data_IF_615690548767
#
_entry.id   IF_615690548767
#
_cell.length_a   1.000
_cell.length_b   1.000
_cell.length_c   1.000
_cell.angle_alpha   90.00
_cell.angle_beta   90.00
_cell.angle_gamma   90.00
#
_symmetry.space_group_name_H-M   'P 1'
#
loop_
_entity.id
_entity.type
_entity.pdbx_description
1 polymer ?
#
# COMPACT_ATOMS: atom_id res chain seq x y z
N UNK A 1 -12.63 3.73 -13.16
CA UNK A 1 -12.68 2.66 -12.32
C UNK A 1 -11.33 1.12 -12.64
N UNK A 2 -11.10 1.27 -11.25
CA UNK A 2 -9.41 0.43 -11.25
C UNK A 2 -10.16 -1.15 -10.55
N UNK A 3 -9.70 -2.00 -11.02
CA UNK A 3 -9.99 -3.64 -10.14
C UNK A 3 -8.99 -4.08 -9.94
N UNK A 4 -8.78 -4.71 -8.46
CA UNK A 4 -7.94 -5.77 -8.17
C UNK A 4 -7.25 -6.72 -8.74
N UNK A 5 -5.84 -6.79 -9.10
CA UNK A 5 -5.79 -8.02 -9.98
C UNK A 5 -6.15 -8.33 -11.04
N UNK A 6 -5.80 -6.80 -11.68
CA UNK A 6 -5.40 -6.55 -13.36
C UNK A 6 -4.82 -5.12 -12.92
N UNK A 7 -3.36 -5.33 -14.20
CA UNK A 7 -2.61 -4.48 -14.42
C UNK A 7 -2.94 -3.56 -14.80
N UNK A 8 -2.66 -2.28 -14.33
CA UNK A 8 -2.98 -0.89 -14.87
C UNK A 8 -1.88 0.12 -15.77
N UNK A 9 -1.87 0.49 -16.68
CA UNK A 9 -0.81 0.94 -17.81
C UNK A 9 -1.47 2.61 -18.36
N UNK A 10 -1.22 3.82 -17.81
CA UNK A 10 -1.35 5.04 -18.12
C UNK A 10 -0.42 5.19 -19.40
N UNK A 11 -0.44 5.19 -20.51
CA UNK A 11 0.88 5.82 -22.24
C UNK A 11 0.81 7.37 -21.70
N UNK A 12 -0.73 7.99 -21.29
CA UNK A 12 -0.49 9.44 -21.15
C UNK A 12 -1.59 9.67 -20.31
N UNK A 13 -1.19 10.61 -19.39
CA UNK A 13 -2.03 11.30 -18.36
C UNK A 13 -3.37 12.10 -18.54
N UNK A 14 -4.13 11.97 -18.07
CA UNK A 14 -5.30 12.64 -17.85
C UNK A 14 -6.04 12.98 -16.62
N UNK A 15 -6.81 13.78 -16.51
CA UNK A 15 -7.63 14.03 -15.60
C UNK A 15 -8.84 13.65 -15.33
N UNK A 16 -9.19 12.81 -13.72
CA UNK A 16 -10.53 12.36 -13.49
C UNK A 16 -10.89 12.97 -12.19
N UNK A 17 -12.54 13.09 -12.94
CA UNK A 17 -13.14 13.81 -11.49
C UNK A 17 -13.87 12.79 -10.73
N UNK A 18 -13.55 12.12 -11.19
CA UNK A 18 -13.90 10.97 -10.29
C UNK A 18 -12.85 9.30 -10.45
N UNK A 19 -12.65 8.82 -9.96
CA UNK A 19 -12.06 7.70 -9.91
C UNK A 19 -12.36 6.78 -8.60
N UNK A 20 -12.10 5.60 -9.00
CA UNK A 20 -12.55 4.47 -8.21
C UNK A 20 -11.73 3.54 -8.21
N UNK A 21 -11.20 2.12 -7.04
CA UNK A 21 -10.65 0.97 -7.09
C UNK A 21 -11.26 0.02 -5.56
N UNK A 22 -11.66 -0.86 -6.51
CA UNK A 22 -12.65 -1.64 -5.36
C UNK A 22 -11.77 -3.15 -5.45
N UNK A 23 -11.32 -3.39 -4.22
CA UNK A 23 -11.14 -5.17 -3.43
C UNK A 23 -11.67 -5.33 -2.19
N UNK A 24 -11.49 -6.02 -1.87
CA UNK A 24 -11.60 -6.79 -0.64
C UNK A 24 -10.51 -6.43 0.63
N UNK A 25 -10.87 -5.90 1.24
CA UNK A 25 -9.97 -5.49 2.49
C UNK A 25 -10.13 -6.91 3.99
N UNK A 26 -8.90 -6.25 4.33
CA UNK A 26 -9.06 -8.12 5.43
C UNK A 26 -9.80 -6.91 6.85
N UNK A 27 -10.64 -8.03 7.53
CA UNK A 27 -11.38 -6.70 9.22
C UNK A 27 -10.72 -7.24 10.06
N UNK A 28 -9.75 -8.27 10.06
CA UNK A 28 -9.03 -9.16 11.40
C UNK A 28 -8.39 -8.32 12.03
N UNK A 29 -8.13 -6.66 11.66
CA UNK A 29 -6.78 -5.64 11.80
C UNK A 29 -5.57 -6.12 11.60
N UNK A 30 -5.12 -7.15 10.16
CA UNK A 30 -4.02 -7.24 9.47
C UNK A 30 -3.78 -5.81 8.83
N UNK A 31 -2.52 -5.44 9.08
CA UNK A 31 -2.02 -4.62 7.66
C UNK A 31 -1.94 -5.51 6.55
N UNK A 32 -2.19 -4.39 5.48
CA UNK A 32 -1.63 -4.43 3.92
C UNK A 32 -1.41 -3.18 3.56
N UNK A 33 -0.85 -3.32 2.40
CA UNK A 33 -0.43 -2.12 1.51
C UNK A 33 -0.84 -1.90 0.62
N UNK A 34 -1.25 -0.84 -0.16
CA UNK A 34 -1.67 -0.12 -0.94
C UNK A 34 -1.15 1.53 -1.43
N UNK A 35 -1.41 1.21 -3.52
CA UNK A 35 -0.96 2.40 -4.10
C UNK A 35 -1.90 2.83 -4.80
N UNK A 36 -2.28 3.82 -5.39
CA UNK A 36 -3.30 4.15 -6.29
C UNK A 36 -3.04 5.67 -7.05
N UNK A 37 -3.23 5.38 -8.08
CA UNK A 37 -3.01 6.81 -9.27
C UNK A 37 -3.62 7.96 -9.24
N UNK A 38 -4.57 7.94 -7.52
CA UNK A 38 -5.29 8.82 -7.43
C UNK A 38 -5.17 9.15 -6.15
N UNK A 39 -5.55 10.81 -6.08
CA UNK A 39 -5.84 11.06 -4.30
C UNK A 39 -6.71 10.70 -3.93
N UNK A 40 -6.69 10.16 -2.89
CA UNK A 40 -8.25 9.29 -2.16
C UNK A 40 -8.52 9.69 -1.28
N UNK A 41 -9.88 10.25 -1.08
CA UNK A 41 -10.57 11.18 -0.38
C UNK A 41 -11.89 10.84 0.72
N UNK A 42 -11.75 8.95 0.24
CA UNK A 42 -13.17 8.69 0.75
C UNK A 42 -12.56 7.26 0.54
N UNK A 43 -13.18 6.20 1.68
CA UNK A 43 -12.91 4.85 1.54
C UNK A 43 -14.84 4.62 2.02
N UNK A 44 -15.30 3.70 0.75
CA UNK A 44 -16.60 3.07 0.89
C UNK A 44 -16.83 0.95 1.20
N UNK A 45 -17.87 1.02 1.69
CA UNK A 45 -18.34 -0.32 1.74
C UNK A 45 -20.03 -0.23 1.97
N UNK A 46 -20.39 -0.85 0.56
CA UNK A 46 -21.47 -1.09 0.14
C UNK A 46 -22.38 0.24 0.25
N UNK A 47 -21.62 1.52 -0.33
CA UNK A 47 -21.94 3.08 -0.87
C UNK A 47 -21.83 4.04 0.60
N UNK A 48 -21.17 3.52 2.11
CA UNK A 48 -21.36 4.11 2.86
C UNK A 48 -19.64 4.37 3.17
N UNK A 49 -19.67 5.50 3.43
CA UNK A 49 -18.01 5.85 3.95
C UNK A 49 -17.57 4.99 5.06
N UNK A 50 -16.62 4.58 5.27
CA UNK A 50 -16.09 3.70 6.54
C UNK A 50 -14.58 3.96 6.67
N UNK A 51 -14.25 5.45 6.03
CA UNK A 51 -13.12 5.59 6.17
C UNK A 51 -12.51 5.89 7.83
N UNK A 52 -13.48 6.10 8.21
CA UNK A 52 -13.13 5.89 9.99
C UNK A 52 -13.03 4.78 10.96
N UNK A 53 -13.17 3.87 9.89
CA UNK A 53 -12.77 2.70 10.56
C UNK A 53 -11.54 1.78 10.27
N UNK A 54 -10.82 2.46 9.34
CA UNK A 54 -9.53 2.27 8.70
C UNK A 54 -8.20 3.37 9.56
N UNK A 55 -7.24 2.63 9.90
CA UNK A 55 -5.94 3.50 10.05
C UNK A 55 -4.55 2.93 8.99
N UNK A 56 -4.70 4.40 8.67
CA UNK A 56 -3.87 4.32 6.99
C UNK A 56 -2.60 5.30 7.39
N UNK A 57 -1.07 4.71 7.22
CA UNK A 57 -0.12 5.53 7.79
C UNK A 57 0.51 5.08 6.31
N UNK A 58 1.32 6.61 5.84
CA UNK A 58 2.55 6.89 4.83
C UNK A 58 4.01 6.50 5.55
N UNK A 59 4.54 5.81 4.73
CA UNK A 59 5.86 5.88 4.61
C UNK A 59 7.14 7.52 5.43
N UNK A 60 7.82 7.56 6.02
CA UNK A 60 8.28 8.45 6.84
C UNK A 60 9.87 8.03 6.61
N UNK A 61 10.81 7.18 6.60
CA UNK A 61 11.63 7.06 6.55
C UNK A 61 12.23 5.39 6.95
N UNK A 62 13.78 4.96 6.19
CA UNK A 62 14.24 3.87 6.58
C UNK A 62 15.50 4.48 7.26
N UNK A 63 15.91 4.37 8.75
CA UNK A 63 17.08 4.54 9.67
C UNK A 63 17.76 2.66 10.10
N UNK A 64 18.49 2.11 9.43
CA UNK A 64 19.64 0.72 9.36
C UNK A 64 18.53 0.10 9.23
N UNK A 65 17.59 -0.65 10.46
CA UNK A 65 17.08 -2.02 9.68
C UNK A 65 15.92 -1.55 10.36
N UNK A 66 14.95 -0.27 10.42
CA UNK A 66 14.12 0.38 11.02
C UNK A 66 13.50 1.00 9.89
N UNK A 67 12.30 0.28 9.17
CA UNK A 67 10.68 1.34 8.65
C UNK A 67 10.69 2.27 9.63
N UNK A 68 10.11 3.22 9.01
CA UNK A 68 8.90 3.65 10.00
C UNK A 68 8.21 4.82 9.27
N UNK A 69 6.63 4.57 9.90
CA UNK A 69 5.05 5.06 8.88
C UNK A 69 4.79 5.84 10.38
N UNK A 70 3.88 6.71 9.31
CA UNK A 70 3.60 8.24 10.10
C UNK A 70 2.07 8.04 9.89
N UNK A 71 1.25 8.04 10.58
CA UNK A 71 -0.44 7.88 10.56
C UNK A 71 -1.26 9.21 10.00
N UNK A 72 -1.71 8.95 8.68
CA UNK A 72 -2.39 9.82 8.35
C UNK A 72 -3.31 10.47 9.47
N UNK A 73 -3.51 11.75 10.03
CA UNK A 73 -4.69 12.59 11.04
C UNK A 73 -5.51 13.35 9.62
N UNK A 74 -5.52 13.03 8.39
CA UNK A 74 -6.61 13.33 7.46
C UNK A 74 -6.87 12.82 6.21
N UNK A 75 -7.51 11.90 5.37
CA UNK A 75 -7.68 11.43 4.67
C UNK A 75 -6.93 12.38 3.56
N UNK A 76 -7.01 13.40 3.73
CA UNK A 76 -6.85 14.25 2.65
C UNK A 76 -5.55 13.88 1.75
N UNK A 77 -4.66 13.79 3.09
CA UNK A 77 -2.81 13.43 2.73
C UNK A 77 -2.38 12.29 2.20
N UNK A 78 -3.61 11.40 1.69
CA UNK A 78 -3.55 10.15 0.85
C UNK A 78 -3.28 10.83 -0.56
N UNK A 79 -2.09 11.01 -1.17
CA UNK A 79 -1.46 11.37 -2.39
C UNK A 79 -1.57 10.08 -3.15
N UNK A 80 -1.83 11.09 -4.23
CA UNK A 80 -1.35 9.61 -5.61
C UNK A 80 -0.22 9.35 -5.47
N UNK A 81 -0.15 7.99 -6.41
CA UNK A 81 1.11 7.48 -6.56
C UNK A 81 2.38 7.38 -5.68
N UNK A 82 1.87 7.82 -4.04
CA UNK A 82 2.56 7.15 -3.36
C UNK A 82 2.01 5.85 -2.13
N UNK A 83 3.06 5.31 -1.59
CA UNK A 83 2.60 3.81 -1.03
C UNK A 83 1.89 4.36 0.26
N UNK A 84 1.13 3.16 0.76
CA UNK A 84 0.66 3.20 1.80
C UNK A 84 0.62 2.30 2.40
N UNK A 85 0.43 1.92 3.95
CA UNK A 85 -0.12 0.77 4.69
C UNK A 85 -1.46 1.01 5.66
N UNK A 86 -1.87 0.15 5.83
CA UNK A 86 -3.70 0.24 6.11
C UNK A 86 -3.94 -1.11 7.05
N UNK A 87 -4.79 -0.62 7.57
CA UNK A 87 -5.55 -1.65 8.80
C UNK A 87 -7.18 -1.48 8.88
N UNK A 88 -8.09 -2.58 9.14
CA UNK A 88 -9.22 -2.14 9.91
C UNK A 88 -8.88 -1.68 11.41
N UNK A 89 -9.33 -1.02 12.19
CA UNK A 89 -9.69 -0.73 13.36
C UNK A 89 -10.26 -1.82 14.32
N UNK A 90 -11.30 -2.74 13.88
CA UNK A 90 -11.90 -3.69 14.57
C UNK A 90 -10.84 -4.65 14.64
N UNK A 91 -11.12 -6.20 15.28
CA UNK A 91 -10.70 -7.53 15.20
C UNK A 91 -11.40 -8.46 14.95
N UNK A 92 -12.05 -8.26 13.41
CA UNK A 92 -13.17 -9.19 12.85
C UNK A 92 -12.76 -10.40 12.04
N UNK A 93 -13.19 -11.43 11.86
CA UNK A 93 -12.79 -12.66 10.65
C UNK A 93 -13.35 -12.16 9.28
N UNK A 94 -12.22 -12.11 8.48
CA UNK A 94 -12.91 -12.41 6.83
C UNK A 94 -12.24 -11.14 6.37
N UNK A 95 -13.24 -10.56 5.12
CA UNK A 95 -12.90 -9.64 4.12
C UNK A 95 -14.23 -8.55 4.23
N UNK A 96 -14.23 -7.33 3.73
CA UNK A 96 -15.31 -6.81 3.18
C UNK A 96 -14.69 -5.86 1.96
N UNK A 97 -15.46 -5.58 1.15
CA UNK A 97 -15.49 -4.97 -0.22
C UNK A 97 -15.33 -3.63 0.33
N UNK A 98 -13.85 -2.66 -0.29
CA UNK A 98 -13.83 -1.68 0.00
C UNK A 98 -13.71 -1.11 -1.26
N UNK A 99 -13.95 0.25 -1.49
CA UNK A 99 -13.82 1.55 -2.53
C UNK A 99 -13.89 2.61 -2.26
N UNK A 100 -12.37 2.51 -2.87
CA UNK A 100 -11.64 3.81 -2.72
C UNK A 100 -12.09 4.59 -3.81
N UNK A 101 -12.51 6.15 -3.41
CA UNK A 101 -12.89 6.85 -4.00
C UNK A 101 -11.65 8.27 -4.46
N UNK A 102 -11.51 8.91 -5.33
CA UNK A 102 -10.85 10.06 -5.34
C UNK A 102 -11.01 10.81 -6.53
N UNK A 103 -10.27 11.35 -7.39
CA UNK A 103 -9.97 12.23 -8.08
C UNK A 103 -8.62 12.59 -8.78
N UNK A 104 -7.90 13.65 -9.53
CA UNK A 104 -6.75 14.32 -10.07
C UNK A 104 -6.63 13.78 -10.87
N UNK A 105 -5.05 13.64 -11.66
CA UNK A 105 -4.38 13.66 -12.61
C UNK A 105 -3.57 12.23 -12.23
N UNK A 106 -4.13 11.49 -13.47
CA UNK A 106 -3.78 10.06 -13.24
C UNK A 106 -2.65 9.58 -14.59
N UNK A 107 -1.41 9.70 -13.60
CA UNK A 107 -0.29 9.10 -14.66
C UNK A 107 0.11 7.74 -14.42
N UNK A 108 -0.20 7.32 -13.19
CA UNK A 108 0.13 5.60 -13.18
C UNK A 108 1.62 5.28 -12.85
N UNK A 109 2.41 6.57 -12.19
CA UNK A 109 3.76 6.16 -12.11
C UNK A 109 3.93 6.31 -10.65
N UNK A 110 3.81 4.79 -9.82
CA UNK A 110 4.61 4.97 -8.28
C UNK A 110 5.79 5.96 -8.23
N UNK A 111 5.54 6.69 -6.98
CA UNK A 111 6.84 7.64 -6.30
C UNK A 111 8.15 6.52 -6.36
N UNK A 112 8.84 7.73 -6.86
CA UNK A 112 10.60 6.74 -6.38
C UNK A 112 10.91 6.87 -4.48
N UNK A 113 10.83 5.44 -4.19
CA UNK A 113 11.02 5.44 -2.89
C UNK A 113 11.49 4.66 -2.55
N UNK A 114 11.84 4.54 -1.09
CA UNK A 114 12.44 2.74 -0.59
C UNK A 114 11.18 2.09 -0.45
N UNK A 115 10.32 2.80 0.16
CA UNK A 115 8.59 1.79 0.19
C UNK A 115 8.20 3.10 -1.29
N UNK A 116 7.72 1.55 -2.06
CA UNK A 116 6.80 2.14 -3.17
C UNK A 116 5.94 0.88 -3.73
N UNK A 117 5.49 1.45 -4.68
CA UNK A 117 4.19 0.65 -5.16
C UNK A 117 3.84 0.00 -6.57
N UNK A 118 3.52 -0.74 -7.29
CA UNK A 118 3.26 -1.00 -8.38
C UNK A 118 1.85 -1.37 -9.06
N UNK A 119 1.56 -0.78 -10.08
CA UNK A 119 0.85 -0.64 -10.89
C UNK A 119 0.59 -1.97 -12.10
N UNK A 120 1.55 -2.85 -12.14
CA UNK A 120 1.09 -4.02 -12.87
C UNK A 120 1.76 -4.94 -11.99
N UNK A 121 1.59 -6.40 -12.23
CA UNK A 121 2.30 -7.58 -11.38
C UNK A 121 3.74 -7.48 -11.84
N UNK A 122 4.35 -7.41 -10.68
CA UNK A 122 5.98 -8.29 -10.38
C UNK A 122 6.17 -9.50 -9.95
N UNK A 123 6.97 -10.47 -10.58
CA UNK A 123 6.95 -11.67 -10.44
C UNK A 123 8.47 -12.35 -10.38
N UNK A 124 8.67 -13.12 -10.12
CA UNK A 124 10.03 -13.93 -10.15
C UNK A 124 11.05 -13.44 -9.63
N UNK A 125 11.81 -13.25 -10.35
CA UNK A 125 13.41 -12.85 -10.43
C UNK A 125 13.10 -11.81 -9.95
N UNK A 126 12.43 -10.71 -10.27
CA UNK A 126 12.35 -9.31 -10.18
C UNK A 126 11.22 -8.90 -9.07
N UNK A 127 10.54 -9.83 -8.49
CA UNK A 127 9.99 -9.80 -7.35
C UNK A 127 10.78 -10.14 -5.93
N UNK A 128 11.65 -11.06 -6.33
CA UNK A 128 12.41 -11.65 -5.64
C UNK A 128 13.53 -10.79 -4.84
N UNK A 129 13.58 -10.96 -3.25
CA UNK A 129 14.47 -10.58 -2.65
C UNK A 129 14.33 -8.65 -1.90
N UNK A 130 12.95 -8.52 -2.95
CA UNK A 130 12.37 -7.61 -2.18
C UNK A 130 11.61 -7.73 -0.74
N UNK A 131 11.17 -7.00 0.02
CA UNK A 131 10.86 -7.04 1.06
C UNK A 131 9.15 -6.82 1.10
N UNK A 132 8.14 -7.69 1.54
CA UNK A 132 7.14 -7.47 1.86
C UNK A 132 6.67 -7.24 3.14
N UNK A 133 5.84 -6.61 3.72
CA UNK A 133 4.65 -6.55 4.73
C UNK A 133 4.52 -7.53 5.53
N UNK A 134 4.79 -8.01 6.59
CA UNK A 134 3.77 -9.23 7.19
C UNK A 134 2.27 -8.73 8.12
N UNK A 135 1.52 -9.65 7.91
CA UNK A 135 -0.05 -9.01 8.72
C UNK A 135 0.43 -8.34 9.87
N UNK A 136 0.96 -8.71 10.79
CA UNK A 136 0.90 -7.64 12.18
C UNK A 136 1.68 -6.58 11.92
N UNK A 137 2.07 -6.22 10.58
CA UNK A 137 2.81 -4.76 10.68
C UNK A 137 3.47 -4.48 11.56
N UNK A 138 4.95 -5.78 11.55
CA UNK A 138 5.62 -5.61 12.61
C UNK A 138 7.04 -5.62 11.92
N UNK A 139 6.73 -6.37 10.70
CA UNK A 139 7.93 -6.73 10.10
C UNK A 139 8.10 -6.68 8.86
N UNK A 140 9.34 -5.97 7.55
CA UNK A 140 9.55 -6.51 6.47
C UNK A 140 10.54 -7.64 6.27
N UNK A 141 9.84 -8.66 5.42
CA UNK A 141 10.67 -9.93 5.61
C UNK A 141 10.82 -10.32 3.63
N UNK A 142 12.45 -11.03 3.23
CA UNK A 142 12.17 -10.64 2.24
C UNK A 142 11.43 -12.20 0.61
N UNK A 143 11.14 -11.42 -0.17
CA UNK A 143 10.31 -12.89 -0.90
C UNK A 143 11.09 -13.46 -1.22
N UNK A 144 11.00 -14.76 -1.11
CA UNK A 144 11.65 -15.59 -1.13
C UNK A 144 12.47 -16.00 -2.67
N UNK A 145 13.34 -16.49 -3.50
CA UNK A 145 14.03 -16.40 -4.28
C UNK A 145 13.33 -17.81 -5.36
N UNK A 146 13.05 -18.72 -4.53
CA UNK A 146 12.28 -19.55 -5.57
C UNK A 146 11.08 -18.68 -6.42
N UNK A 147 11.38 -18.94 -7.86
CA UNK A 147 10.90 -18.25 -8.72
C UNK A 147 9.78 -18.77 -9.20
N UNK A 148 8.61 -19.29 -8.57
CA UNK A 148 7.12 -19.29 -8.52
C UNK A 148 5.88 -19.14 -7.90
N UNK A 149 7.02 -18.38 -6.76
CA UNK A 149 5.50 -17.59 -5.68
C UNK A 149 6.20 -16.75 -5.07
N UNK A 150 7.25 -15.90 -5.78
CA UNK A 150 7.68 -14.49 -5.40
C UNK A 150 6.69 -13.76 -6.29
N UNK A 151 5.54 -12.69 -5.79
CA UNK A 151 4.93 -12.08 -6.52
C UNK A 151 4.22 -11.01 -5.57
N UNK A 152 4.59 -9.61 -6.12
CA UNK A 152 3.82 -8.37 -6.27
C UNK A 152 2.87 -8.19 -6.60
N UNK A 153 1.54 -7.80 -6.60
CA UNK A 153 0.31 -7.75 -7.66
C UNK A 153 -0.07 -6.04 -7.64
N UNK A 154 -0.68 -5.94 -8.74
CA UNK A 154 -0.88 -4.96 -9.10
C UNK A 154 -1.64 -4.25 -7.98
N UNK A 155 -1.41 -2.68 -7.87
CA UNK A 155 -1.78 -1.88 -6.36
C UNK A 155 -1.40 -2.34 -5.13
N UNK A 156 -0.39 -3.45 -4.84
CA UNK A 156 0.17 -3.30 -3.52
C UNK A 156 1.37 -2.87 -3.77
N UNK A 157 2.24 -2.33 -2.65
CA UNK A 157 3.63 -1.92 -2.21
C UNK A 157 4.11 -2.59 -1.56
N UNK A 158 5.93 -2.47 -1.75
CA UNK A 158 6.87 -3.28 -1.15
C UNK A 158 8.04 -2.31 -0.47
N UNK A 159 9.00 -3.18 -0.18
CA UNK A 159 10.34 -1.89 0.67
C UNK A 159 11.29 -2.69 -0.27
N UNK A 160 11.57 -1.76 -1.26
CA UNK A 160 12.56 -2.14 -2.37
C UNK A 160 14.01 -3.08 -1.63
N UNK A 161 14.47 -3.77 -2.42
CA UNK A 161 15.80 -4.53 -1.61
C UNK A 161 17.15 -3.45 -2.30
N UNK A 162 17.92 -2.85 -1.65
CA UNK A 162 18.93 -2.27 -1.51
C UNK A 162 20.16 -2.99 -2.60
N UNK A 163 21.29 -2.20 -3.01
CA UNK A 163 22.12 -2.42 -3.63
C UNK A 163 23.56 -3.22 -3.26
N UNK A 164 23.61 -3.20 -1.54
CA UNK A 164 24.29 -4.03 -1.00
C UNK A 164 24.15 -5.42 -0.07
N UNK A 165 24.80 -5.50 1.16
CA UNK A 165 24.45 -6.75 2.04
C UNK A 165 23.00 -6.21 2.46
N UNK A 166 21.91 -7.03 1.85
CA UNK A 166 20.69 -7.08 2.56
C UNK A 166 20.18 -7.75 4.05
N UNK A 167 19.55 -6.91 5.02
CA UNK A 167 18.97 -7.84 6.11
C UNK A 167 18.57 -8.70 5.86
N UNK A 168 18.49 -9.33 7.35
CA UNK A 168 17.73 -10.54 6.56
C UNK A 168 16.09 -9.67 7.23
N UNK A 169 15.18 -9.20 7.91
CA UNK A 169 14.49 -8.28 7.84
C UNK A 169 14.30 -6.79 8.09
N UNK A 170 13.57 -5.94 8.03
CA UNK A 170 13.22 -4.87 8.63
C UNK A 170 12.29 -5.20 9.74
N UNK A 171 12.53 -4.53 10.65
CA UNK A 171 11.71 -3.71 12.02
C UNK A 171 10.59 -2.44 11.16
N UNK A 172 9.38 -2.44 11.69
CA UNK A 172 8.58 -1.55 11.23
C UNK A 172 8.17 -0.55 12.82
N UNK A 173 8.12 0.53 12.90
CA UNK A 173 7.54 1.34 13.58
C UNK A 173 6.44 2.28 13.24
N UNK A 174 5.45 2.44 13.84
CA UNK A 174 4.35 2.73 13.80
C UNK A 174 4.47 4.26 14.51
N UNK A 175 4.34 5.36 14.03
CA UNK A 175 4.26 6.45 14.97
C UNK A 175 2.46 7.27 14.64
N UNK A 176 1.86 7.04 15.43
CA UNK A 176 0.41 7.86 15.98
C UNK A 176 0.62 9.09 15.23
N UNK A 177 1.60 10.25 14.77
CA UNK A 177 1.39 11.53 14.63
C UNK A 177 0.83 12.62 16.11
N UNK A 178 1.30 11.32 16.88
CA UNK A 178 0.86 12.55 18.44
C UNK A 178 2.23 12.80 18.72
N UNK A 179 2.48 14.49 18.43
CA UNK A 179 3.64 15.05 18.94
C UNK A 179 3.36 15.04 20.21
N UNK A 180 4.17 14.11 21.31
CA UNK A 180 4.05 14.41 22.78
C UNK A 180 4.95 15.54 23.25
#
# INVERSE_FOLDING_TARGET
VLTDGHDFVCPTSFTATKATYTRNCYIDGGWETIVLPFNVTDIKSGGTSVKGDYTVEGYTNTSGTTVKFTELTNITDWKADNAYILKHNSVETGTQECTFEGAGTIAATPADADFTGTYTLISNDLAAGNYALNAAGTEFGPLAASTETAVIPAFRAYLKKGNGPNPAKYSVEHDNGATG
#
